data_IF_911034796160
#
_entry.id   IF_911034796160
#
_cell.length_a   1.000
_cell.length_b   1.000
_cell.length_c   1.000
_cell.angle_alpha   90.00
_cell.angle_beta   90.00
_cell.angle_gamma   90.00
#
_symmetry.space_group_name_H-M   'P 1'
#
loop_
_entity.id
_entity.type
_entity.pdbx_description
1 polymer ?
#
# COMPACT_ATOMS: atom_id res chain seq x y z
N UNK A 1 -26.47 -6.82 -1.26
CA UNK A 1 -26.22 -5.37 -0.29
C UNK A 1 -24.62 -5.35 -1.08
N UNK A 2 -24.64 -3.64 -0.83
CA UNK A 2 -22.77 -3.01 -1.73
C UNK A 2 -22.22 -3.83 -0.92
N UNK A 3 -21.00 -4.76 -1.40
CA UNK A 3 -19.93 -4.76 -0.11
C UNK A 3 -18.96 -3.49 0.28
N UNK A 4 -18.97 -3.89 2.03
CA UNK A 4 -18.53 -2.89 2.69
C UNK A 4 -17.45 -2.85 2.52
N UNK A 5 -16.23 -1.75 1.94
CA UNK A 5 -14.37 -1.88 2.33
C UNK A 5 -14.19 -1.21 3.39
N UNK A 6 -13.18 -2.42 3.92
CA UNK A 6 -12.29 -1.36 5.29
C UNK A 6 -11.27 -0.87 4.48
N UNK A 7 -11.19 0.66 4.78
CA UNK A 7 -10.07 1.68 4.58
C UNK A 7 -8.75 0.91 5.66
N UNK A 8 -8.00 1.11 4.98
CA UNK A 8 -6.39 1.14 5.99
C UNK A 8 -6.43 2.14 7.01
N UNK A 9 -6.00 1.45 8.49
CA UNK A 9 -5.60 2.73 9.24
C UNK A 9 -4.48 3.32 8.76
N UNK A 10 -3.80 3.14 7.47
CA UNK A 10 -2.24 4.06 6.78
C UNK A 10 -2.52 4.13 5.61
N UNK A 11 -2.54 6.04 5.67
CA UNK A 11 -3.09 6.65 4.72
C UNK A 11 -1.52 6.54 3.48
N UNK A 12 -1.64 5.19 2.72
CA UNK A 12 -0.13 4.76 2.38
C UNK A 12 -0.44 5.33 0.73
N UNK A 13 0.91 5.99 -0.10
CA UNK A 13 0.48 6.08 -1.38
C UNK A 13 0.00 5.31 -2.16
N UNK A 14 -0.93 5.82 -2.99
CA UNK A 14 -1.14 4.79 -4.04
C UNK A 14 -2.58 3.78 -4.04
N UNK A 15 -2.85 4.01 -2.42
CA UNK A 15 -3.58 3.04 -1.68
C UNK A 15 -5.17 2.66 -2.71
N UNK A 16 -5.52 1.22 -2.51
CA UNK A 16 -6.22 0.98 -3.71
C UNK A 16 -8.25 0.81 -3.20
N UNK A 17 -8.33 1.60 -1.76
CA UNK A 17 -9.53 1.57 -1.58
C UNK A 17 -10.67 2.24 -2.42
N UNK A 18 -10.55 3.05 -3.05
CA UNK A 18 -11.46 3.80 -3.55
C UNK A 18 -11.87 3.11 -4.78
N UNK A 19 -11.08 2.20 -5.32
CA UNK A 19 -10.97 1.44 -6.40
C UNK A 19 -11.45 0.25 -6.11
N UNK A 20 -11.17 -0.70 -5.13
CA UNK A 20 -10.84 -1.98 -4.49
C UNK A 20 -12.61 -2.62 -4.84
N UNK A 21 -13.79 -1.61 -5.10
CA UNK A 21 -14.80 -2.80 -5.99
C UNK A 21 -14.71 -2.29 -7.52
N UNK A 22 -13.79 -2.24 -8.00
CA UNK A 22 -13.72 -2.15 -9.78
C UNK A 22 -12.95 -3.34 -9.46
N UNK A 23 -11.75 -3.28 -8.99
CA UNK A 23 -10.33 -4.36 -9.05
C UNK A 23 -11.12 -6.03 -8.87
N UNK A 24 -11.77 -5.88 -7.76
CA UNK A 24 -12.08 -7.17 -7.17
C UNK A 24 -12.80 -7.61 -7.75
N UNK A 25 -13.96 -7.28 -8.93
CA UNK A 25 -15.16 -7.88 -9.79
C UNK A 25 -14.55 -9.00 -10.12
N UNK A 26 -12.86 -8.52 -10.57
CA UNK A 26 -11.89 -9.31 -11.76
C UNK A 26 -10.87 -10.19 -10.65
N UNK A 27 -10.85 -10.48 -9.15
CA UNK A 27 -10.53 -11.59 -8.71
C UNK A 27 -11.48 -12.63 -9.20
N UNK A 28 -10.25 -13.77 -8.56
CA UNK A 28 -11.11 -15.18 -8.42
C UNK A 28 -11.83 -15.13 -7.21
N UNK A 29 -13.42 -15.71 -8.10
CA UNK A 29 -14.10 -16.30 -6.82
C UNK A 29 -14.16 -16.69 -5.89
N UNK A 30 -12.84 -17.87 -5.63
CA UNK A 30 -12.60 -18.86 -4.48
C UNK A 30 -11.05 -18.41 -4.94
N UNK A 31 -10.46 -18.16 -3.24
CA UNK A 31 -8.85 -17.68 -3.52
C UNK A 31 -8.23 -18.35 -2.27
N UNK A 32 -7.46 -20.05 -2.43
CA UNK A 32 -7.59 -20.61 -0.95
C UNK A 32 -6.06 -19.82 -0.33
N UNK A 33 -5.18 -19.28 -1.20
CA UNK A 33 -3.42 -18.83 -1.05
C UNK A 33 -4.13 -17.49 -1.75
N UNK A 34 -3.66 -16.25 -1.37
CA UNK A 34 -3.31 -15.16 -1.53
C UNK A 34 -1.79 -14.57 -1.34
N UNK A 35 -0.72 -13.63 -1.77
CA UNK A 35 0.13 -13.11 -1.95
C UNK A 35 -0.26 -11.91 -2.52
N UNK A 36 -0.26 -10.95 -1.67
CA UNK A 36 -0.37 -9.24 -2.29
C UNK A 36 1.32 -8.55 -2.25
N UNK A 37 1.91 -9.03 -3.31
CA UNK A 37 3.54 -8.78 -3.67
C UNK A 37 3.84 -6.85 -2.98
N UNK A 38 2.81 -6.30 -2.97
CA UNK A 38 3.46 -4.69 -2.78
C UNK A 38 2.20 -4.58 -2.19
N UNK A 39 2.20 -4.98 -0.87
CA UNK A 39 0.78 -4.67 0.20
C UNK A 39 0.67 -3.32 0.32
N UNK A 40 1.99 -2.37 0.52
CA UNK A 40 1.79 -1.32 1.09
C UNK A 40 0.85 -1.07 2.43
N UNK A 41 -0.20 -0.37 2.85
CA UNK A 41 -1.38 -0.25 3.38
C UNK A 41 -2.39 -1.20 3.75
N UNK A 42 -1.83 -2.55 3.03
CA UNK A 42 -2.74 -3.46 3.10
C UNK A 42 -4.14 -3.27 2.54
N UNK A 43 -4.41 -2.38 1.59
CA UNK A 43 -6.10 -2.17 1.44
C UNK A 43 -6.32 -3.52 0.72
N UNK A 44 -5.76 -4.24 0.21
CA UNK A 44 -6.57 -5.32 -1.12
C UNK A 44 -6.63 -6.42 -0.11
N UNK A 45 -5.14 -6.54 0.21
CA UNK A 45 -5.40 -7.59 1.28
C UNK A 45 -6.33 -7.79 2.33
N UNK A 46 -6.70 -6.93 3.07
CA UNK A 46 -7.39 -6.83 4.37
C UNK A 46 -8.87 -7.01 3.74
N UNK A 47 -9.28 -6.87 2.46
CA UNK A 47 -10.45 -6.60 1.60
C UNK A 47 -11.07 -7.76 0.85
N UNK A 48 -9.60 -8.43 0.37
CA UNK A 48 -10.16 -10.19 -0.23
C UNK A 48 -10.11 -11.22 0.68
N UNK A 49 -11.07 -11.52 0.13
CA UNK A 49 -11.34 -13.04 1.24
C UNK A 49 -10.81 -14.53 0.04
N UNK A 50 -9.81 -14.94 1.04
CA UNK A 50 -9.14 -16.02 1.28
C UNK A 50 -8.34 -16.44 2.36
N UNK A 51 -8.36 -18.18 2.24
CA UNK A 51 -7.76 -18.28 3.57
C UNK A 51 -6.47 -18.40 4.03
N UNK A 52 -5.45 -18.06 3.42
CA UNK A 52 -4.56 -18.26 3.87
C UNK A 52 -3.98 -16.28 3.15
N UNK A 53 -3.07 -15.42 3.75
CA UNK A 53 -2.62 -14.12 3.10
C UNK A 53 -1.18 -14.48 3.19
N UNK A 54 -0.29 -13.92 1.95
CA UNK A 54 1.06 -13.85 2.52
C UNK A 54 0.97 -11.70 1.80
N UNK A 55 1.24 -10.97 2.35
CA UNK A 55 1.63 -9.29 2.54
C UNK A 55 2.72 -9.24 2.44
N UNK A 56 3.47 -8.78 1.34
CA UNK A 56 4.75 -8.39 0.87
C UNK A 56 5.08 -6.85 0.77
N UNK A 57 5.97 -6.01 1.37
CA UNK A 57 6.11 -4.71 1.06
C UNK A 57 7.87 -4.64 1.29
N UNK A 58 8.61 -3.98 0.12
CA UNK A 58 10.23 -3.19 0.74
C UNK A 58 10.12 -2.61 1.94
N UNK A 59 9.10 -1.35 2.16
CA UNK A 59 8.66 -0.63 3.18
C UNK A 59 8.71 -1.42 4.67
N UNK A 60 10.03 -2.32 5.06
CA UNK A 60 9.95 -2.43 6.19
C UNK A 60 9.39 -2.07 7.71
N UNK A 61 9.11 -0.30 7.33
CA UNK A 61 8.29 -0.06 8.79
C UNK A 61 6.88 -0.03 8.52
N UNK A 62 6.61 -0.14 7.55
CA UNK A 62 5.14 -0.38 7.19
C UNK A 62 4.83 -1.76 7.69
N UNK A 63 5.83 -3.04 7.19
CA UNK A 63 5.28 -4.22 8.00
C UNK A 63 5.44 -4.59 9.35
N UNK A 64 6.05 -3.67 9.78
CA UNK A 64 6.48 -3.97 11.18
C UNK A 64 5.63 -3.42 11.76
N UNK A 65 4.86 -2.10 11.84
CA UNK A 65 3.69 -2.02 11.90
C UNK A 65 2.86 -3.32 12.17
N UNK A 66 2.22 -3.63 11.04
CA UNK A 66 1.45 -4.84 11.17
C UNK A 66 1.03 -6.17 11.51
N UNK A 67 3.03 -6.48 11.77
CA UNK A 67 3.30 -7.47 12.87
C UNK A 67 3.24 -7.02 14.18
N UNK A 68 3.81 -5.84 14.42
CA UNK A 68 3.20 -5.57 15.71
C UNK A 68 1.59 -5.45 16.08
N UNK A 69 0.63 -4.61 15.24
CA UNK A 69 -0.52 -5.22 15.40
C UNK A 69 -1.09 -6.74 15.46
N UNK A 70 -0.56 -7.20 15.29
CA UNK A 70 -0.85 -9.15 14.96
C UNK A 70 -0.64 -9.45 16.65
N UNK A 71 0.53 -8.72 17.90
CA UNK A 71 0.84 -9.37 18.93
C UNK A 71 0.27 -9.23 19.75
N UNK A 72 -0.52 -8.29 19.52
CA UNK A 72 -1.49 -7.64 21.01
C UNK A 72 -2.97 -7.72 20.54
N UNK A 73 -3.58 -7.43 21.81
CA UNK A 73 -5.07 -7.80 21.22
C UNK A 73 -5.53 -5.53 21.12
N UNK A 74 -6.80 -5.91 20.51
CA UNK A 74 -7.32 -4.56 19.81
C UNK A 74 -7.35 -3.67 21.17
N UNK A 75 -8.12 -3.95 22.39
CA UNK A 75 -7.81 -3.13 23.22
C UNK A 75 -6.49 -2.72 24.11
N UNK A 76 -5.30 -3.76 23.93
CA UNK A 76 -4.23 -3.05 23.99
C UNK A 76 -3.54 -1.87 23.26
N UNK A 77 -3.87 -2.13 22.32
CA UNK A 77 -3.34 -1.55 21.04
C UNK A 77 -4.22 -0.10 21.25
N UNK A 78 -5.44 -0.31 21.77
CA UNK A 78 -6.27 1.18 21.39
C UNK A 78 -5.46 1.80 23.00
N UNK A 79 -5.63 1.24 24.34
CA UNK A 79 -4.69 1.66 25.37
C UNK A 79 -3.67 2.32 25.20
N UNK A 80 -2.39 1.70 24.41
CA UNK A 80 -1.13 2.06 23.90
C UNK A 80 -1.50 3.35 23.46
N UNK A 81 -2.36 3.51 22.09
CA UNK A 81 -2.51 4.64 21.46
C UNK A 81 -2.75 5.45 22.64
N UNK A 82 -3.74 5.66 23.19
CA UNK A 82 -4.11 7.13 24.05
C UNK A 82 -3.24 7.17 25.25
N UNK A 83 -3.00 6.24 25.30
CA UNK A 83 -1.34 6.49 26.86
C UNK A 83 -0.76 7.38 26.13
N UNK A 84 -0.26 7.31 25.29
CA UNK A 84 1.44 7.81 24.43
C UNK A 84 0.83 8.97 24.23
N UNK A 85 -0.43 9.41 23.20
CA UNK A 85 -0.92 10.51 23.22
C UNK A 85 -1.13 11.23 24.38
N UNK A 86 -1.54 10.58 25.55
CA UNK A 86 -1.45 11.56 26.62
C UNK A 86 0.10 11.74 27.66
N UNK A 87 0.57 10.78 27.28
CA UNK A 87 2.58 11.05 27.93
C UNK A 87 2.49 12.17 27.11
N UNK A 88 3.00 12.02 25.93
CA UNK A 88 3.06 13.16 25.14
C UNK A 88 2.65 14.42 24.76
N UNK A 89 1.32 14.67 25.02
CA UNK A 89 0.46 15.95 24.81
C UNK A 89 0.74 15.85 23.64
N UNK A 90 0.33 14.87 22.55
CA UNK A 90 -0.05 15.00 21.36
C UNK A 90 -1.36 15.73 21.01
N UNK A 91 -1.06 16.54 20.26
CA UNK A 91 -2.46 17.33 19.48
C UNK A 91 -2.02 17.81 18.08
N UNK A 92 -3.08 18.54 17.54
CA UNK A 92 -3.34 18.20 16.28
C UNK A 92 -2.57 20.01 16.27
N UNK A 93 -2.20 20.81 17.44
CA UNK A 93 -1.91 22.34 17.77
C UNK A 93 -0.33 22.37 18.18
N UNK A 94 -0.31 21.29 18.81
CA UNK A 94 1.32 21.42 19.87
C UNK A 94 2.43 20.92 18.46
N UNK A 95 2.74 21.37 18.13
CA UNK A 95 4.25 21.15 17.19
C UNK A 95 5.65 20.43 17.77
N UNK A 96 5.56 21.27 18.94
CA UNK A 96 6.59 21.13 19.95
C UNK A 96 7.05 19.42 20.17
N UNK A 97 4.96 19.16 21.25
CA UNK A 97 5.14 17.82 21.49
C UNK A 97 5.07 17.03 19.88
N UNK A 98 5.21 17.00 19.03
CA UNK A 98 5.31 16.39 18.18
C UNK A 98 6.26 16.05 17.96
N UNK A 99 7.26 17.24 17.42
CA UNK A 99 8.88 17.19 17.24
C UNK A 99 9.58 16.17 18.50
N UNK A 100 9.45 16.26 19.79
CA UNK A 100 9.90 15.87 20.91
C UNK A 100 9.74 14.21 20.55
N UNK A 101 7.89 13.90 20.22
CA UNK A 101 7.76 12.51 19.71
C UNK A 101 8.21 11.79 19.03
N UNK A 102 8.79 12.58 17.65
CA UNK A 102 9.48 11.92 16.96
C UNK A 102 10.50 11.81 16.78
N UNK A 103 11.56 12.94 17.38
CA UNK A 103 12.80 12.34 17.81
C UNK A 103 12.85 11.48 18.64
N UNK A 104 12.15 11.33 19.58
CA UNK A 104 11.93 9.68 20.56
C UNK A 104 11.78 8.71 19.52
N UNK A 105 10.94 8.44 18.74
CA UNK A 105 10.77 7.52 17.87
C UNK A 105 11.49 7.46 17.21
N UNK A 106 12.55 8.21 16.70
CA UNK A 106 13.53 7.93 15.89
C UNK A 106 15.02 7.26 16.62
N UNK A 107 15.01 7.45 17.93
CA UNK A 107 16.05 6.96 18.87
C UNK A 107 15.51 5.36 19.17
N UNK A 108 14.26 5.18 19.23
CA UNK A 108 13.90 3.67 19.58
C UNK A 108 13.15 2.84 18.71
N UNK A 109 12.55 3.43 17.85
CA UNK A 109 12.29 3.14 16.32
C UNK A 109 10.88 1.99 16.71
N UNK A 110 10.19 1.80 17.65
CA UNK A 110 9.08 1.24 18.15
C UNK A 110 7.81 1.50 17.05
N UNK A 111 7.36 0.32 16.53
CA UNK A 111 6.49 0.48 15.53
C UNK A 111 5.39 1.06 15.79
N UNK A 112 4.49 0.44 17.02
CA UNK A 112 3.36 1.34 17.50
C UNK A 112 3.69 3.21 17.64
N UNK A 113 4.61 3.10 17.86
CA UNK A 113 5.24 5.46 18.15
C UNK A 113 5.23 5.41 16.80
N UNK A 114 5.32 4.56 15.48
CA UNK A 114 5.73 5.21 13.84
C UNK A 114 4.28 5.45 13.68
N UNK A 115 2.90 4.51 14.14
CA UNK A 115 1.93 4.17 13.59
C UNK A 115 1.25 5.65 14.37
N UNK A 116 1.47 5.97 15.35
CA UNK A 116 0.68 7.18 16.18
C UNK A 116 1.79 8.82 16.32
N UNK A 117 2.82 8.85 15.29
CA UNK A 117 3.56 9.52 14.75
C UNK A 117 2.89 10.15 13.31
N UNK A 118 2.44 8.71 12.76
CA UNK A 118 2.07 9.21 11.47
C UNK A 118 0.52 9.72 11.70
N UNK A 119 -0.19 9.21 12.34
CA UNK A 119 -1.68 10.00 13.17
C UNK A 119 -1.34 11.26 13.39
N UNK A 120 -0.79 12.41 13.58
CA UNK A 120 -0.24 13.66 13.99
C UNK A 120 0.46 13.85 12.42
N UNK A 121 1.33 13.51 11.54
CA UNK A 121 1.76 13.53 11.31
C UNK A 121 1.31 14.63 9.79
N UNK A 122 1.81 15.58 8.76
CA UNK A 122 0.88 15.68 7.57
C UNK A 122 0.90 15.38 6.49
N UNK A 123 -0.73 14.92 6.16
CA UNK A 123 -1.55 14.38 5.50
C UNK A 123 -1.22 12.79 5.63
N UNK A 124 -0.81 12.36 6.78
CA UNK A 124 -0.92 11.42 7.49
C UNK A 124 0.04 10.15 6.37
N UNK A 125 1.15 10.93 6.29
CA UNK A 125 2.37 10.16 5.36
C UNK A 125 3.26 9.52 5.76
N UNK A 126 3.81 8.64 5.58
CA UNK A 126 5.26 7.93 5.51
C UNK A 126 6.33 8.68 4.83
N UNK A 127 7.40 9.20 5.97
CA UNK A 127 8.47 10.20 4.56
C UNK A 127 9.63 9.87 6.05
N UNK A 128 10.86 9.19 5.31
CA UNK A 128 11.89 8.86 5.92
C UNK A 128 12.80 9.81 5.12
N UNK A 129 14.24 9.93 5.98
CA UNK A 129 15.28 10.29 5.64
C UNK A 129 16.06 9.55 4.62
N UNK A 130 17.72 9.21 4.58
CA UNK A 130 18.62 8.64 3.80
C UNK A 130 18.81 7.77 5.01
N UNK A 131 18.47 7.74 5.85
CA UNK A 131 18.93 7.31 7.36
C UNK A 131 18.22 6.51 8.04
N UNK A 132 16.82 6.25 7.56
CA UNK A 132 15.74 5.79 7.73
C UNK A 132 14.62 6.34 9.27
N UNK A 133 15.16 8.01 9.33
CA UNK A 133 14.61 8.18 10.18
C UNK A 133 13.45 9.29 9.92
N UNK A 134 12.49 8.83 10.44
CA UNK A 134 11.34 9.41 9.84
C UNK A 134 11.21 11.28 10.33
N UNK A 135 10.98 11.87 9.50
CA UNK A 135 11.14 13.21 9.08
C UNK A 135 9.71 14.15 8.33
N UNK A 136 8.36 13.52 7.99
CA UNK A 136 7.40 13.96 8.03
C UNK A 136 7.03 15.43 8.79
N UNK A 137 6.97 16.29 8.47
CA UNK A 137 6.31 17.21 9.00
C UNK A 137 5.31 17.10 9.93
N UNK A 138 4.99 18.26 10.92
CA UNK A 138 3.44 18.08 11.77
C UNK A 138 2.31 18.89 10.51
N UNK A 139 1.32 17.68 11.36
CA UNK A 139 -0.07 17.87 10.58
C UNK A 139 -0.63 19.32 11.01
N UNK A 140 -0.43 20.25 11.22
CA UNK A 140 -0.64 21.39 12.16
C UNK A 140 -2.36 21.64 11.52
N UNK A 141 -2.78 21.67 12.92
CA UNK A 141 -4.91 22.29 12.36
C UNK A 141 -5.50 20.59 12.10
N UNK A 142 -4.66 19.86 11.63
CA UNK A 142 -5.59 19.02 10.33
C UNK A 142 -5.36 17.48 10.78
N UNK A 143 -4.01 17.15 11.40
CA UNK A 143 -3.65 15.66 11.84
C UNK A 143 -3.94 15.23 12.88
N UNK A 144 -4.86 14.37 13.59
CA UNK A 144 -4.69 13.51 14.66
C UNK A 144 -5.19 12.00 14.98
N UNK A 145 -5.01 11.77 15.93
CA UNK A 145 -5.78 9.87 15.76
C UNK A 145 -7.33 10.33 16.17
N UNK A 146 -8.15 10.27 15.32
CA UNK A 146 -9.58 11.00 15.18
C UNK A 146 -10.60 9.35 15.16
N UNK A 147 -12.20 9.40 15.93
CA UNK A 147 -12.67 8.18 15.47
C UNK A 147 -12.70 7.65 14.28
N UNK A 148 -12.79 8.19 13.20
CA UNK A 148 -12.54 7.86 11.70
C UNK A 148 -11.40 6.77 11.72
N UNK A 149 -9.96 6.96 12.38
CA UNK A 149 -9.04 6.05 11.92
C UNK A 149 -8.95 5.08 13.33
N UNK A 150 -9.62 6.00 14.21
CA UNK A 150 -10.05 4.91 15.31
C UNK A 150 -11.25 3.29 14.91
N UNK A 151 -11.78 3.88 14.37
CA UNK A 151 -12.65 2.66 13.94
C UNK A 151 -12.36 1.96 12.56
N UNK A 152 -11.61 2.40 11.40
CA UNK A 152 -11.10 2.17 10.53
C UNK A 152 -10.01 0.78 11.55
N UNK A 153 -8.71 0.95 12.70
CA UNK A 153 -7.97 0.89 12.95
C UNK A 153 -8.65 -0.86 13.44
N UNK A 154 -9.57 -0.90 14.21
CA UNK A 154 -10.40 -1.83 14.70
C UNK A 154 -11.15 -2.92 14.15
N UNK A 155 -11.49 -1.98 12.50
CA UNK A 155 -11.92 -3.36 11.66
C UNK A 155 -10.90 -3.91 11.15
N UNK A 156 -9.61 -3.11 10.93
CA UNK A 156 -8.43 -3.72 10.05
C UNK A 156 -7.57 -4.67 11.35
N UNK A 157 -7.92 -4.33 12.71
CA UNK A 157 -7.29 -5.54 13.36
C UNK A 157 -8.15 -7.07 13.68
N UNK A 158 -9.29 -6.49 13.17
CA UNK A 158 -9.80 -8.12 13.59
C UNK A 158 -10.01 -8.79 11.67
N UNK A 159 -8.66 -8.69 11.26
CA UNK A 159 -8.46 -8.61 9.51
C UNK A 159 -7.14 -9.68 9.40
N UNK A 160 -6.53 -9.06 10.61
CA UNK A 160 -5.05 -9.40 10.39
C UNK A 160 -4.37 -10.87 11.22
N UNK A 161 -5.40 -11.81 11.33
CA UNK A 161 -5.12 -13.08 12.04
C UNK A 161 -4.63 -13.79 11.10
N UNK A 162 -5.01 -13.80 9.95
CA UNK A 162 -4.30 -14.77 8.33
C UNK A 162 -3.60 -14.12 8.10
N UNK A 163 -2.95 -13.36 8.38
CA UNK A 163 -2.17 -12.74 7.14
C UNK A 163 -0.98 -13.25 7.87
N UNK A 164 0.30 -13.23 6.47
CA UNK A 164 2.21 -13.49 7.06
C UNK A 164 2.85 -12.47 6.02
N UNK A 165 3.33 -11.51 7.32
CA UNK A 165 3.53 -10.76 6.71
C UNK A 165 5.05 -9.93 6.28
N UNK A 166 5.84 -10.02 5.39
CA UNK A 166 6.88 -9.99 4.87
C UNK A 166 7.78 -8.61 4.27
N UNK A 167 8.59 -8.48 4.54
CA UNK A 167 9.73 -7.60 4.06
C UNK A 167 10.75 -7.29 3.42
N UNK A 168 10.66 -7.52 1.75
CA UNK A 168 11.37 -8.40 0.79
C UNK A 168 12.01 -7.68 -0.01
N UNK A 169 12.37 -7.55 -0.90
CA UNK A 169 12.30 -7.07 -2.34
C UNK A 169 11.26 -7.75 -3.11
N UNK A 170 10.78 -7.74 -4.08
CA UNK A 170 10.03 -8.74 -4.57
C UNK A 170 10.73 -9.69 -5.32
N UNK A 171 11.95 -9.04 -6.00
CA UNK A 171 12.96 -9.97 -6.89
C UNK A 171 12.78 -11.46 -5.84
N UNK A 172 12.96 -11.26 -4.80
CA UNK A 172 13.68 -12.26 -3.56
C UNK A 172 12.93 -12.60 -2.98
N UNK A 173 11.43 -12.50 -3.06
CA UNK A 173 10.25 -13.29 -2.64
C UNK A 173 10.42 -14.11 -2.59
N UNK A 174 9.76 -15.36 -1.94
CA UNK A 174 9.66 -16.23 -2.28
C UNK A 174 8.09 -17.01 -2.68
N UNK A 175 8.04 -17.09 -3.96
CA UNK A 175 7.18 -17.80 -4.67
C UNK A 175 6.28 -19.49 -4.45
N UNK A 176 7.52 -20.25 -3.41
CA UNK A 176 6.97 -21.25 -3.42
C UNK A 176 5.60 -21.77 -2.28
N UNK A 177 5.47 -20.71 -1.85
CA UNK A 177 4.49 -20.40 -1.24
C UNK A 177 2.87 -20.88 -2.08
N UNK A 178 2.96 -20.55 -2.95
CA UNK A 178 2.02 -20.38 -3.89
C UNK A 178 1.94 -21.83 -4.99
N UNK A 179 0.49 -22.46 -5.38
CA UNK A 179 0.20 -23.89 -5.73
C UNK A 179 -0.84 -23.41 -6.83
N UNK A 180 -1.06 -24.00 -7.81
CA UNK A 180 -1.73 -23.79 -9.06
C UNK A 180 -3.19 -23.63 -8.60
N UNK A 181 -3.74 -22.95 -9.12
CA UNK A 181 -5.13 -22.29 -8.68
C UNK A 181 -5.10 -20.72 -7.66
N UNK A 182 -3.75 -20.88 -7.33
CA UNK A 182 -3.81 -19.92 -6.17
C UNK A 182 -3.23 -18.03 -6.87
N UNK A 183 -3.88 -17.56 -6.10
CA UNK A 183 -3.38 -15.80 -6.46
C UNK A 183 -2.58 -15.07 -6.11
N UNK A 184 -2.12 -14.19 -6.86
CA UNK A 184 -1.30 -13.04 -6.73
C UNK A 184 -1.63 -11.74 -7.21
N UNK A 185 -1.40 -10.82 -6.51
CA UNK A 185 -1.85 -9.59 -6.68
C UNK A 185 -0.81 -8.96 -6.90
N UNK A 186 -0.77 -7.76 -7.80
CA UNK A 186 0.82 -6.98 -7.52
C UNK A 186 0.45 -5.52 -7.94
N UNK A 187 1.21 -4.60 -7.19
CA UNK A 187 0.76 -3.20 -7.32
C UNK A 187 1.81 -2.22 -6.80
N UNK A 188 2.71 -2.68 -8.05
CA UNK A 188 4.00 -2.18 -8.09
C UNK A 188 4.00 -0.34 -8.38
N UNK A 189 5.49 0.43 -7.90
CA UNK A 189 5.07 1.87 -8.17
C UNK A 189 5.18 2.20 -10.12
N UNK A 190 4.25 2.93 -10.02
CA UNK A 190 3.89 2.86 -12.07
C UNK A 190 5.20 3.62 -12.78
N UNK A 191 5.74 2.51 -13.66
CA UNK A 191 7.65 3.35 -14.16
C UNK A 191 7.04 4.88 -14.58
N UNK A 192 5.52 4.80 -15.53
CA UNK A 192 5.51 6.18 -16.19
C UNK A 192 4.67 7.25 -15.25
N UNK A 193 4.75 6.89 -14.10
CA UNK A 193 4.38 8.37 -13.06
C UNK A 193 5.26 8.11 -11.90
N UNK A 194 6.48 7.31 -11.99
CA UNK A 194 7.11 7.71 -10.68
C UNK A 194 8.28 8.69 -11.50
N UNK A 195 8.22 9.11 -12.68
CA UNK A 195 9.27 10.09 -12.77
C UNK A 195 9.09 11.40 -11.99
N UNK A 196 7.80 11.54 -11.22
CA UNK A 196 7.54 12.40 -10.01
C UNK A 196 7.52 12.52 -9.11
N UNK A 197 7.84 10.63 -8.40
CA UNK A 197 8.19 10.25 -7.17
C UNK A 197 9.65 10.04 -6.92
N UNK A 198 10.41 10.11 -7.97
CA UNK A 198 11.87 9.36 -8.10
C UNK A 198 13.00 10.83 -7.67
N UNK A 199 12.66 10.93 -6.21
CA UNK A 199 13.58 12.08 -5.68
C UNK A 199 14.87 10.89 -5.12
N UNK A 200 14.85 10.02 -5.16
CA UNK A 200 15.94 8.65 -4.55
C UNK A 200 16.09 9.31 -3.05
N UNK A 201 15.23 9.86 -2.52
CA UNK A 201 15.78 10.28 -0.95
C UNK A 201 14.94 9.69 0.22
N UNK A 202 14.55 8.32 -0.34
CA UNK A 202 13.29 7.74 0.62
C UNK A 202 13.82 6.13 1.11
N UNK A 203 15.23 6.25 1.03
CA UNK A 203 15.95 5.17 1.29
C UNK A 203 15.96 3.57 0.55
N UNK A 204 14.87 3.34 -0.54
CA UNK A 204 14.50 2.18 -0.67
C UNK A 204 15.04 2.25 -2.36
N UNK A 205 15.26 1.62 -3.27
CA UNK A 205 15.38 1.03 -4.44
C UNK A 205 14.54 1.95 -5.37
N UNK A 206 14.51 2.65 -6.31
CA UNK A 206 13.58 2.76 -7.11
C UNK A 206 13.15 1.73 -8.26
N UNK A 207 12.04 2.80 -8.82
CA UNK A 207 11.31 2.01 -10.04
C UNK A 207 12.15 2.37 -11.21
N UNK A 208 12.63 1.41 -12.05
CA UNK A 208 12.80 1.74 -13.40
C UNK A 208 12.61 0.28 -14.25
N UNK A 209 12.54 0.71 -16.12
CA UNK A 209 12.45 -0.14 -17.28
C UNK A 209 12.53 -1.85 -16.63
N UNK A 210 13.95 -1.83 -15.73
CA UNK A 210 14.67 -3.23 -15.27
C UNK A 210 13.55 -3.90 -14.05
N UNK A 211 13.21 -2.89 -13.83
CA UNK A 211 12.10 -3.80 -12.07
C UNK A 211 10.98 -4.15 -12.88
N UNK A 212 10.66 -2.66 -13.69
CA UNK A 212 9.23 -3.29 -15.04
C UNK A 212 8.97 -4.58 -15.34
N UNK A 213 9.92 -5.20 -16.26
CA UNK A 213 10.29 -6.17 -16.94
C UNK A 213 10.72 -7.22 -16.14
N UNK A 214 11.46 -7.32 -14.87
CA UNK A 214 11.98 -8.57 -13.93
C UNK A 214 10.37 -8.73 -13.30
N UNK A 215 9.52 -7.98 -12.78
CA UNK A 215 8.27 -8.48 -12.32
C UNK A 215 7.81 -9.19 -13.11
N UNK A 216 7.31 -8.66 -14.84
CA UNK A 216 6.82 -9.28 -16.23
C UNK A 216 7.80 -10.80 -16.22
N UNK A 217 8.09 -10.86 -16.03
CA UNK A 217 9.07 -11.91 -16.40
C UNK A 217 8.61 -13.20 -15.07
N UNK A 218 8.65 -12.67 -14.05
CA UNK A 218 8.13 -13.19 -12.94
C UNK A 218 6.67 -13.76 -13.04
N UNK A 219 5.76 -12.87 -13.48
CA UNK A 219 4.35 -12.93 -13.26
C UNK A 219 3.83 -14.20 -14.65
N UNK A 220 5.06 -14.04 -15.96
CA UNK A 220 5.08 -15.07 -16.85
C UNK A 220 5.48 -16.58 -16.57
N UNK A 221 6.29 -16.46 -15.71
CA UNK A 221 6.82 -17.34 -15.33
C UNK A 221 5.35 -18.07 -14.35
N UNK A 222 5.31 -17.43 -13.39
CA UNK A 222 3.74 -17.85 -12.43
C UNK A 222 2.75 -18.31 -13.56
N UNK A 223 2.28 -17.60 -14.43
CA UNK A 223 1.19 -18.10 -15.14
C UNK A 223 1.67 -19.76 -15.77
N UNK A 224 2.87 -19.71 -16.18
CA UNK A 224 3.16 -21.19 -16.70
C UNK A 224 3.05 -22.58 -15.62
N UNK A 225 2.99 -21.59 -14.45
CA UNK A 225 2.74 -23.00 -13.31
C UNK A 225 1.43 -23.02 -12.89
N UNK A 226 0.37 -22.40 -13.63
CA UNK A 226 -1.17 -22.06 -13.29
C UNK A 226 -1.43 -21.44 -11.97
N UNK A 227 -0.33 -20.36 -12.00
CA UNK A 227 -0.75 -18.98 -11.14
C UNK A 227 -1.68 -18.08 -11.24
N UNK A 228 -2.58 -17.82 -11.06
CA UNK A 228 -3.61 -16.41 -11.55
C UNK A 228 -2.79 -15.36 -10.78
N UNK A 229 -2.84 -14.35 -12.07
CA UNK A 229 -2.15 -12.94 -10.82
C UNK A 229 -3.33 -12.36 -11.63
N UNK A 230 -3.12 -10.83 -11.14
CA UNK A 230 -4.22 -9.48 -11.45
C UNK A 230 -2.40 -8.02 -10.52
N UNK A 231 -2.24 -7.98 -11.60
CA UNK A 231 -1.62 -6.35 -12.08
C UNK A 231 -1.67 -5.23 -12.26
N UNK A 232 -1.55 -4.23 -10.78
CA UNK A 232 -2.21 -2.80 -11.03
C UNK A 232 -1.12 -2.63 -11.88
N UNK A 233 -1.43 -1.72 -12.74
CA UNK A 233 -0.77 -0.63 -13.82
C UNK A 233 -1.48 0.81 -14.11
N UNK A 234 -0.44 1.54 -15.12
CA UNK A 234 -0.88 2.88 -15.65
C UNK A 234 -0.49 2.35 -17.12
N UNK A 235 -0.90 2.20 -18.02
CA UNK A 235 -1.17 2.63 -19.38
C UNK A 235 -0.82 3.35 -20.40
N UNK A 236 -1.21 4.64 -19.66
CA UNK A 236 -0.69 6.18 -20.35
C UNK A 236 -1.02 6.99 -19.21
N UNK A 237 -0.02 7.95 -18.84
CA UNK A 237 -0.13 9.20 -18.15
C UNK A 237 0.51 10.59 -18.97
N UNK A 238 -0.71 11.46 -19.01
CA UNK A 238 -0.24 12.65 -19.67
C UNK A 238 0.06 12.85 -20.88
N UNK A 239 -0.32 11.64 -21.73
CA UNK A 239 0.22 11.66 -23.52
C UNK A 239 1.06 10.30 -23.16
N UNK A 240 2.31 10.59 -22.34
CA UNK A 240 2.86 9.25 -22.24
C UNK A 240 2.43 7.99 -21.93
N UNK A 241 2.92 6.74 -22.89
CA UNK A 241 2.78 5.60 -22.98
C UNK A 241 3.47 4.67 -22.06
N UNK A 242 3.47 3.57 -21.45
CA UNK A 242 3.88 2.41 -21.04
C UNK A 242 4.11 1.49 -21.63
N UNK A 243 4.88 1.42 -23.09
CA UNK A 243 4.90 0.61 -24.02
C UNK A 243 5.25 -1.16 -23.77
N UNK A 244 6.32 -0.93 -22.84
CA UNK A 244 6.65 -1.95 -22.19
C UNK A 244 5.29 -2.79 -21.62
N UNK A 245 4.19 -2.46 -20.71
CA UNK A 245 3.68 -2.93 -20.27
C UNK A 245 2.43 -3.64 -21.81
N UNK A 246 2.44 -2.44 -22.45
CA UNK A 246 1.57 -2.73 -23.75
C UNK A 246 1.97 -3.61 -24.61
N UNK A 247 2.91 -3.76 -24.74
CA UNK A 247 3.65 -5.17 -25.69
C UNK A 247 3.73 -6.50 -24.79
N UNK A 248 3.98 -6.45 -23.48
CA UNK A 248 4.06 -7.85 -22.62
C UNK A 248 2.30 -8.60 -22.45
N UNK A 249 1.76 -7.61 -22.25
CA UNK A 249 0.17 -8.36 -22.05
C UNK A 249 -0.18 -8.67 -23.48
N UNK A 250 0.01 -7.67 -24.60
CA UNK A 250 -0.58 -8.23 -26.02
C UNK A 250 -0.03 -9.67 -26.48
N UNK A 251 1.60 -9.91 -25.91
CA UNK A 251 2.33 -10.99 -26.84
C UNK A 251 2.29 -12.03 -25.70
N UNK A 252 1.64 -12.33 -24.82
CA UNK A 252 0.94 -13.32 -23.38
C UNK A 252 -0.65 -13.42 -23.81
N UNK A 253 -0.81 -12.70 -24.49
CA UNK A 253 -2.78 -12.61 -24.62
C UNK A 253 -3.31 -12.74 -23.28
N UNK A 254 -2.56 -11.58 -22.26
CA UNK A 254 -3.64 -11.23 -21.16
C UNK A 254 -4.96 -10.65 -21.19
N UNK A 255 -5.56 -10.47 -20.11
CA UNK A 255 -6.97 -9.31 -20.18
C UNK A 255 -6.46 -7.95 -19.47
N UNK A 256 -6.54 -7.10 -20.24
CA UNK A 256 -6.59 -5.94 -19.63
C UNK A 256 -8.26 -5.32 -19.45
N UNK A 257 -7.90 -4.88 -18.36
CA UNK A 257 -9.28 -4.02 -17.86
C UNK A 257 -8.94 -2.66 -17.55
N UNK A 258 -9.68 -1.61 -18.06
CA UNK A 258 -9.69 -0.75 -17.35
C UNK A 258 -10.64 -0.28 -15.80
N UNK A 259 -9.64 0.49 -15.36
CA UNK A 259 -10.10 0.92 -13.81
C UNK A 259 -10.44 2.31 -13.98
N UNK A 260 -11.58 3.01 -13.68
CA UNK A 260 -11.71 4.01 -14.05
C UNK A 260 -11.35 5.14 -12.06
N UNK A 261 -10.46 5.77 -12.13
CA UNK A 261 -9.88 6.70 -11.09
C UNK A 261 -10.34 8.08 -11.39
N UNK A 262 -11.02 8.34 -10.70
CA UNK A 262 -10.84 9.90 -10.95
C UNK A 262 -10.43 10.46 -10.06
N UNK A 263 -9.21 11.58 -10.54
CA UNK A 263 -8.28 12.06 -9.51
C UNK A 263 -8.64 13.47 -9.14
N UNK A 264 -9.56 13.95 -9.90
CA UNK A 264 -10.42 15.72 -9.69
C UNK A 264 -10.55 16.34 -8.26
N UNK A 265 -9.75 15.27 -7.03
CA UNK A 265 -9.79 15.85 -5.80
C UNK A 265 -8.34 16.68 -5.10
N UNK A 266 -7.73 16.42 -5.76
CA UNK A 266 -6.21 16.61 -5.47
C UNK A 266 -5.66 18.07 -6.09
N UNK A 267 -6.21 18.70 -7.22
CA UNK A 267 -5.91 20.21 -7.85
C UNK A 267 -6.92 20.77 -7.85
N UNK A 268 -7.28 21.58 -7.54
CA UNK A 268 -8.43 22.75 -7.44
C UNK A 268 -8.25 23.64 -8.74
N UNK A 269 -7.00 24.05 -8.85
CA UNK A 269 -6.63 24.31 -10.34
C UNK A 269 -6.23 24.18 -11.31
N UNK A 270 -6.71 23.15 -12.27
CA UNK A 270 -6.10 22.76 -13.39
C UNK A 270 -7.24 22.25 -14.06
N UNK A 271 -7.63 23.22 -14.97
CA UNK A 271 -8.71 23.10 -16.10
C UNK A 271 -8.34 22.80 -17.46
N UNK A 272 -7.28 21.82 -17.28
CA UNK A 272 -6.45 21.32 -18.70
C UNK A 272 -7.24 19.28 -18.74
N UNK A 273 -7.82 19.50 -20.08
CA UNK A 273 -8.40 17.91 -20.27
C UNK A 273 -7.17 16.89 -20.70
N UNK A 274 -5.62 17.47 -20.98
CA UNK A 274 -4.80 16.51 -21.05
C UNK A 274 -4.29 15.73 -19.99
N UNK A 275 -4.24 16.00 -18.99
CA UNK A 275 -3.92 15.12 -17.74
C UNK A 275 -4.49 13.98 -17.43
N UNK A 276 -4.89 13.04 -18.82
CA UNK A 276 -5.98 11.77 -18.12
C UNK A 276 -4.72 10.71 -17.80
N UNK A 277 -5.11 10.08 -16.59
CA UNK A 277 -4.41 8.81 -16.47
C UNK A 277 -5.34 7.56 -16.58
N UNK A 278 -4.59 6.77 -17.36
CA UNK A 278 -5.28 5.40 -18.00
C UNK A 278 -4.96 4.37 -16.93
N UNK A 279 -5.28 4.21 -15.98
CA UNK A 279 -5.32 2.96 -14.77
C UNK A 279 -5.80 1.86 -15.21
N UNK A 280 -5.25 0.56 -15.42
CA UNK A 280 -5.12 -0.82 -15.82
C UNK A 280 -5.34 -1.43 -14.40
N UNK A 281 -5.93 -3.01 -14.68
CA UNK A 281 -5.83 -4.29 -14.34
C UNK A 281 -5.30 -4.74 -15.21
N UNK A 282 -4.39 -5.90 -15.24
CA UNK A 282 -3.94 -7.15 -16.32
C UNK A 282 -4.06 -7.94 -15.68
N UNK A 283 -4.60 -9.43 -16.42
CA UNK A 283 -5.09 -10.27 -15.81
C UNK A 283 -4.60 -11.98 -16.51
N UNK A 284 -3.68 -12.97 -16.13
CA UNK A 284 -3.57 -13.97 -16.57
C UNK A 284 -5.00 -15.24 -16.89
N UNK A 285 -6.31 -15.15 -16.49
CA UNK A 285 -7.70 -15.77 -16.79
C UNK A 285 -8.60 -14.99 -16.88
#
# INVERSE_FOLDING_TARGET
MKKEYIKSPMNYIGNKYRIMGQIQKWFPRKIDTMVDLFCGGCDVTINTDAQTHYANDINYHVIDIFTEFQKYSTDYILEYIDGTIKKWHLSKTDAEAYKMFRDYYNSTKEPLDLYILMCFSFNYQFRFNSNHDYNNPFGKDRSSFNDVMRANLIKTLDRLSNIHFTSKEFQNYDFGVLKQGDFLYADPPYLITCASYNDGKRGFTGWSEREEINLYSILTDLDKHGIKFALSNVIEHKGVKNDILAKWYRDNKYHLHRVNFNYNNSNYHAKNTDKVTKEVLVTNY
#
